data_IF_088441650646
#
_entry.id   IF_088441650646
#
_cell.length_a   1.000
_cell.length_b   1.000
_cell.length_c   1.000
_cell.angle_alpha   90.00
_cell.angle_beta   90.00
_cell.angle_gamma   90.00
#
_symmetry.space_group_name_H-M   'P 1'
#
loop_
_entity.id
_entity.type
_entity.pdbx_description
1 polymer ?
#
# COMPACT_ATOMS: atom_id res chain seq x y z
N UNK A 1 65.61 2.07 5.44
CA UNK A 1 64.37 1.74 4.41
C UNK A 1 63.26 1.66 5.54
N UNK A 2 62.39 2.84 5.72
CA UNK A 2 61.36 2.79 6.45
C UNK A 2 59.80 2.22 6.00
N UNK A 3 59.66 1.24 6.70
CA UNK A 3 58.38 0.44 5.99
C UNK A 3 57.05 1.62 6.98
N UNK A 4 56.33 2.43 6.42
CA UNK A 4 55.22 2.66 6.67
C UNK A 4 53.78 1.70 7.00
N UNK A 5 53.21 1.78 8.29
CA UNK A 5 52.26 0.44 8.44
C UNK A 5 51.21 1.75 7.88
N UNK A 6 50.10 1.05 7.44
CA UNK A 6 48.96 1.93 6.51
C UNK A 6 47.21 1.15 7.71
N UNK A 7 47.41 1.68 8.68
CA UNK A 7 45.95 1.63 9.27
C UNK A 7 44.70 1.87 8.41
N UNK A 8 44.03 0.52 8.37
CA UNK A 8 42.84 1.10 8.02
C UNK A 8 41.80 1.15 8.67
N UNK A 9 40.45 2.48 8.71
CA UNK A 9 40.02 2.49 9.79
C UNK A 9 38.73 1.49 9.15
N UNK A 10 38.02 0.89 10.49
CA UNK A 10 36.80 0.23 10.40
C UNK A 10 35.54 0.74 10.77
N UNK A 11 35.09 1.17 9.74
CA UNK A 11 33.43 1.45 10.09
C UNK A 11 32.22 0.95 10.69
N UNK A 12 31.61 1.28 11.45
CA UNK A 12 30.43 0.58 11.69
C UNK A 12 29.43 0.26 11.09
N UNK A 13 29.48 -0.73 10.63
CA UNK A 13 28.04 -1.64 9.80
C UNK A 13 26.70 -0.90 10.63
N UNK A 14 25.90 0.03 10.40
CA UNK A 14 24.51 0.20 10.29
C UNK A 14 23.96 -0.97 9.68
N UNK A 15 23.17 -1.85 10.50
CA UNK A 15 22.56 -2.77 9.91
C UNK A 15 20.66 -2.20 9.68
N UNK A 16 20.85 -2.60 8.32
CA UNK A 16 19.67 -2.37 7.37
C UNK A 16 18.42 -3.45 8.00
N UNK A 17 17.19 -2.45 8.48
CA UNK A 17 16.16 -4.11 8.64
C UNK A 17 15.97 -4.23 7.71
N UNK A 18 15.98 -5.89 7.58
CA UNK A 18 15.84 -6.65 6.36
C UNK A 18 14.42 -6.87 6.24
N UNK A 19 13.70 -6.66 5.09
CA UNK A 19 12.44 -7.08 4.58
C UNK A 19 12.25 -8.42 4.53
N UNK A 20 11.41 -8.83 5.42
CA UNK A 20 11.33 -9.91 6.03
C UNK A 20 10.17 -10.58 4.82
N UNK A 21 10.31 -11.39 3.87
CA UNK A 21 9.16 -11.91 2.96
C UNK A 21 8.86 -13.11 4.03
N UNK A 22 8.04 -12.88 4.52
CA UNK A 22 7.03 -13.91 4.84
C UNK A 22 6.15 -14.62 3.73
N UNK A 23 6.43 -16.38 3.97
CA UNK A 23 5.93 -16.93 2.80
C UNK A 23 4.30 -17.60 3.32
N UNK A 24 3.19 -16.99 3.12
CA UNK A 24 2.20 -17.12 3.88
C UNK A 24 1.17 -18.33 2.96
N UNK A 25 1.43 -19.49 3.18
CA UNK A 25 0.58 -20.89 2.57
C UNK A 25 -0.95 -20.33 2.49
N UNK A 26 -1.58 -20.41 1.17
CA UNK A 26 -2.78 -20.05 0.45
C UNK A 26 -3.66 -20.53 0.76
N UNK A 27 -4.19 -20.18 2.06
CA UNK A 27 -5.31 -20.50 3.34
C UNK A 27 -6.39 -19.35 2.60
N UNK A 28 -7.05 -19.44 2.51
CA UNK A 28 -8.49 -18.52 2.18
C UNK A 28 -8.88 -17.99 3.38
N UNK A 29 -7.87 -17.58 4.46
CA UNK A 29 -7.80 -16.54 5.40
C UNK A 29 -8.20 -15.23 4.74
N UNK A 30 -8.96 -14.30 5.21
CA UNK A 30 -9.57 -12.99 5.17
C UNK A 30 -7.83 -12.05 4.90
N UNK A 31 -7.47 -11.27 4.23
CA UNK A 31 -6.55 -10.37 4.04
C UNK A 31 -7.03 -9.64 5.25
N UNK A 32 -6.29 -9.60 7.18
CA UNK A 32 -7.16 -8.72 7.89
C UNK A 32 -5.83 -7.61 7.90
N UNK A 33 -6.16 -6.22 7.16
CA UNK A 33 -5.75 -5.27 7.05
C UNK A 33 -6.06 -4.27 8.06
N UNK A 34 -7.02 -4.50 9.44
CA UNK A 34 -7.12 -3.84 10.27
C UNK A 34 -6.30 -3.54 11.14
N UNK A 35 -4.78 -4.04 11.38
CA UNK A 35 -3.81 -3.52 12.38
C UNK A 35 -3.30 -2.59 11.68
N UNK A 36 -3.00 -2.27 10.09
CA UNK A 36 -2.26 -1.54 9.54
C UNK A 36 -2.74 0.01 9.40
N UNK A 37 -2.23 0.77 8.92
CA UNK A 37 -2.57 2.38 8.37
C UNK A 37 -2.36 2.02 6.63
N UNK A 38 -1.50 1.27 5.90
CA UNK A 38 -1.48 0.99 4.93
C UNK A 38 -1.04 -0.08 4.19
N UNK A 39 -1.65 -1.02 3.65
CA UNK A 39 -1.37 -2.42 3.22
C UNK A 39 -1.16 -2.13 1.64
N UNK A 40 -0.26 -2.72 1.04
CA UNK A 40 0.14 -2.73 -0.46
C UNK A 40 0.19 -4.10 -1.13
N UNK A 41 -0.73 -4.69 -1.64
CA UNK A 41 -0.84 -6.38 -2.15
C UNK A 41 -0.89 -6.02 -3.49
N UNK A 42 -0.05 -6.94 -4.00
CA UNK A 42 0.80 -7.76 -5.38
C UNK A 42 -0.15 -8.50 -5.77
N UNK A 43 -0.07 -8.91 -6.62
CA UNK A 43 -0.49 -10.04 -7.03
C UNK A 43 0.86 -10.47 -8.01
N UNK A 44 1.70 -11.34 -7.59
CA UNK A 44 2.90 -12.41 -8.35
C UNK A 44 2.44 -13.18 -8.75
N UNK A 45 2.17 -13.26 -10.15
CA UNK A 45 1.26 -14.67 -11.03
C UNK A 45 1.96 -15.82 -10.82
N UNK A 46 3.32 -15.77 -10.27
CA UNK A 46 4.65 -16.85 -10.14
C UNK A 46 3.95 -17.67 -8.45
N UNK A 47 4.09 -16.59 -7.63
CA UNK A 47 3.79 -16.72 -6.47
C UNK A 47 2.32 -16.71 -5.45
N UNK A 48 1.41 -16.36 -6.63
CA UNK A 48 -0.21 -16.41 -5.37
C UNK A 48 -0.14 -15.26 -4.70
N UNK A 49 0.36 -13.82 -4.53
CA UNK A 49 -0.03 -12.82 -3.94
C UNK A 49 1.56 -12.57 -2.97
N UNK A 50 1.77 -11.70 -3.32
CA UNK A 50 3.01 -11.02 -2.04
C UNK A 50 2.52 -9.68 -1.73
N UNK A 51 2.47 -9.60 -0.21
CA UNK A 51 2.20 -8.74 0.62
C UNK A 51 3.53 -7.99 0.96
N UNK A 52 3.83 -6.55 -0.22
CA UNK A 52 5.30 -6.00 0.10
C UNK A 52 5.40 -4.71 1.03
N UNK A 53 4.21 -4.17 1.36
CA UNK A 53 4.53 -3.10 2.69
C UNK A 53 3.32 -3.26 3.45
N UNK A 54 3.74 -3.30 5.08
CA UNK A 54 2.76 -2.78 5.79
C UNK A 54 3.49 -1.89 7.08
N UNK A 55 2.41 -0.73 6.92
CA UNK A 55 3.02 0.08 7.39
C UNK A 55 2.02 0.53 8.84
N UNK A 56 2.17 0.57 10.12
CA UNK A 56 1.29 0.25 11.33
C UNK A 56 1.57 1.65 11.98
N UNK A 57 1.91 2.33 11.75
CA UNK A 57 2.30 3.36 12.83
C UNK A 57 2.76 5.10 12.00
N UNK A 58 2.79 5.10 11.02
CA UNK A 58 2.97 6.38 10.42
C UNK A 58 1.68 7.03 9.81
N UNK A 59 0.77 7.88 10.34
CA UNK A 59 -0.38 8.44 9.41
C UNK A 59 0.03 9.16 8.74
N UNK A 60 1.85 9.38 7.85
CA UNK A 60 1.81 9.87 6.70
C UNK A 60 1.68 9.37 5.72
N UNK A 61 0.79 10.32 4.83
CA UNK A 61 0.54 9.88 3.15
C UNK A 61 1.50 9.88 2.42
N UNK A 62 2.55 10.65 2.68
CA UNK A 62 4.01 10.48 1.88
C UNK A 62 4.47 9.27 1.93
N UNK A 63 4.42 8.66 2.93
CA UNK A 63 5.35 6.76 3.44
C UNK A 63 4.05 6.06 2.17
N UNK A 64 3.04 6.41 2.50
CA UNK A 64 1.68 5.66 1.20
C UNK A 64 2.29 5.61 -0.20
N UNK A 65 2.01 6.46 -0.43
CA UNK A 65 2.15 7.30 -1.56
C UNK A 65 3.34 6.88 -2.30
N UNK A 66 4.84 7.27 -1.31
CA UNK A 66 5.96 6.75 -1.81
C UNK A 66 6.24 5.12 -1.90
N UNK A 67 5.48 4.38 -1.58
CA UNK A 67 5.06 2.50 -1.67
C UNK A 67 4.38 1.95 -2.65
N UNK A 68 3.67 3.17 -3.19
CA UNK A 68 3.13 2.51 -4.74
C UNK A 68 3.64 2.13 -6.10
N UNK A 69 3.83 1.05 -6.18
CA UNK A 69 4.96 1.00 -7.71
C UNK A 69 4.29 1.81 -8.85
N UNK A 70 5.82 2.37 -9.80
CA UNK A 70 5.31 3.24 -10.54
C UNK A 70 4.94 2.83 -11.67
N UNK A 71 5.50 1.27 -12.01
CA UNK A 71 5.08 0.74 -13.70
C UNK A 71 4.53 -0.19 -13.79
N UNK A 72 4.02 -0.45 -12.14
CA UNK A 72 3.41 -1.77 -12.10
C UNK A 72 1.62 -1.96 -11.18
N UNK A 73 0.67 -2.40 -11.52
CA UNK A 73 -0.47 -2.27 -10.68
C UNK A 73 -0.45 -3.15 -9.60
N UNK A 74 -1.16 -2.64 -8.44
CA UNK A 74 -1.80 -3.49 -6.71
C UNK A 74 -2.69 -2.88 -6.38
N UNK A 75 -3.00 -3.75 -5.39
CA UNK A 75 -4.05 -3.30 -4.47
C UNK A 75 -3.89 -2.73 -3.10
N UNK A 76 -4.04 -1.78 -2.94
CA UNK A 76 -3.68 -1.29 -1.76
C UNK A 76 -5.04 -0.64 -0.94
N UNK A 77 -5.09 -1.07 0.70
CA UNK A 77 -5.50 -0.24 1.71
C UNK A 77 -5.51 0.99 2.38
N UNK A 78 -5.78 1.91 2.32
CA UNK A 78 -5.18 2.53 3.82
C UNK A 78 -6.10 3.27 4.83
N UNK A 79 -6.30 3.27 5.75
CA UNK A 79 -7.37 3.65 6.57
C UNK A 79 -6.97 5.09 6.67
N UNK A 80 -8.39 6.15 6.39
CA UNK A 80 -8.10 7.46 6.41
C UNK A 80 -8.63 7.69 7.56
N UNK A 81 -8.32 8.65 8.50
CA UNK A 81 -9.04 9.74 9.73
C UNK A 81 -8.92 11.07 9.30
N UNK A 82 -10.12 11.47 9.36
CA UNK A 82 -10.43 13.26 8.99
C UNK A 82 -11.47 13.52 9.85
N UNK A 83 -12.02 15.02 10.13
CA UNK A 83 -12.95 15.13 10.71
C UNK A 83 -14.02 15.62 9.56
N UNK A 84 -15.57 15.05 9.67
CA UNK A 84 -16.31 15.68 9.28
C UNK A 84 -17.88 16.08 10.17
N UNK A 85 -18.46 16.87 10.13
CA UNK A 85 -19.20 17.99 11.20
C UNK A 85 -19.10 17.84 12.01
N UNK A 86 -17.76 17.96 12.60
CA UNK A 86 -17.02 18.44 14.15
C UNK A 86 -17.22 16.75 14.63
N UNK A 87 -17.17 15.75 14.21
CA UNK A 87 -16.70 14.53 14.57
C UNK A 87 -15.62 14.02 13.66
N UNK A 88 -14.23 13.19 14.85
CA UNK A 88 -13.49 12.00 14.03
C UNK A 88 -14.27 10.88 13.47
N UNK A 89 -13.93 10.64 12.36
CA UNK A 89 -14.13 9.92 11.42
C UNK A 89 -13.22 9.03 10.78
N UNK A 90 -12.88 7.83 10.95
CA UNK A 90 -12.25 6.96 10.67
C UNK A 90 -12.91 5.85 9.63
N UNK A 91 -12.17 5.91 8.33
CA UNK A 91 -12.43 5.29 7.14
C UNK A 91 -11.44 3.89 6.31
N UNK A 92 -11.68 2.98 6.12
CA UNK A 92 -11.09 1.97 5.40
C UNK A 92 -11.25 2.22 3.80
N UNK A 93 -10.24 2.71 3.06
CA UNK A 93 -10.72 3.01 1.44
C UNK A 93 -9.65 1.87 0.55
N UNK A 94 -10.33 0.74 0.12
CA UNK A 94 -9.89 0.05 -0.83
C UNK A 94 -9.15 0.96 -2.27
N UNK A 95 -8.18 0.34 -2.67
CA UNK A 95 -7.51 1.43 -4.00
C UNK A 95 -7.17 0.04 -5.25
N UNK A 96 -7.60 0.46 -5.96
CA UNK A 96 -7.14 -0.42 -7.68
C UNK A 96 -6.23 0.08 -7.92
N UNK A 97 -4.79 0.96 -7.96
CA UNK A 97 -4.12 1.04 -8.40
C UNK A 97 -3.76 0.64 -10.08
N UNK A 98 -3.90 1.53 -10.76
CA UNK A 98 -3.67 0.87 -11.96
C UNK A 98 -2.54 2.32 -12.81
N UNK A 99 -1.38 2.19 -13.17
CA UNK A 99 -0.83 3.46 -13.22
C UNK A 99 -0.24 3.30 -15.11
N UNK A 100 -0.69 4.43 -15.54
CA UNK A 100 -1.12 4.58 -16.97
C UNK A 100 0.13 4.21 -17.92
N UNK A 101 1.33 3.94 -17.42
CA UNK A 101 2.63 3.38 -17.57
C UNK A 101 2.32 1.35 -17.71
N UNK A 102 1.54 0.77 -17.27
CA UNK A 102 1.83 -0.33 -16.60
C UNK A 102 1.09 -1.01 -17.96
N UNK A 103 1.77 -2.26 -18.08
CA UNK A 103 1.19 -3.17 -19.09
C UNK A 103 -0.62 -3.06 -19.46
N UNK A 104 -1.04 -2.81 -20.50
CA UNK A 104 -2.55 -3.14 -20.83
C UNK A 104 -2.73 -4.02 -20.25
N UNK A 105 -2.54 -5.43 -20.67
CA UNK A 105 -2.89 -6.78 -20.04
C UNK A 105 -2.62 -6.49 -18.22
N UNK A 106 -1.68 -6.16 -17.89
CA UNK A 106 -1.67 -6.20 -16.34
C UNK A 106 -2.98 -5.35 -16.32
N UNK A 107 -3.04 -3.97 -16.08
CA UNK A 107 -4.03 -3.57 -15.59
C UNK A 107 -5.51 -4.08 -16.01
N UNK A 108 -5.87 -4.46 -17.00
CA UNK A 108 -6.86 -5.71 -17.27
C UNK A 108 -7.43 -6.47 -16.35
N UNK A 109 -6.27 -7.45 -16.30
CA UNK A 109 -6.41 -8.04 -14.95
C UNK A 109 -6.53 -7.83 -13.40
N UNK A 110 -5.83 -6.89 -13.18
CA UNK A 110 -5.74 -5.87 -11.83
C UNK A 110 -7.59 -5.34 -11.90
N UNK A 111 -7.85 -4.65 -12.73
CA UNK A 111 -9.45 -4.44 -13.17
C UNK A 111 -10.57 -5.28 -13.16
N UNK A 112 -10.45 -6.74 -13.83
CA UNK A 112 -11.44 -7.84 -13.40
C UNK A 112 -10.95 -8.34 -12.32
N UNK A 113 -9.78 -8.55 -11.51
CA UNK A 113 -9.41 -9.18 -10.28
C UNK A 113 -9.75 -8.45 -9.00
N UNK A 114 -10.32 -7.50 -9.22
CA UNK A 114 -10.75 -6.34 -8.24
C UNK A 114 -12.11 -6.55 -7.37
N UNK A 115 -12.98 -6.88 -7.70
CA UNK A 115 -14.17 -7.15 -7.04
C UNK A 115 -13.49 -8.50 -5.93
N UNK A 116 -12.97 -9.06 -6.93
CA UNK A 116 -12.26 -10.80 -5.85
C UNK A 116 -11.39 -10.19 -4.96
N UNK A 117 -10.25 -9.49 -4.77
CA UNK A 117 -9.53 -9.03 -3.97
C UNK A 117 -10.36 -8.41 -2.98
N UNK A 118 -11.32 -7.42 -3.34
CA UNK A 118 -12.41 -6.70 -2.62
C UNK A 118 -13.01 -7.71 -1.47
N UNK A 119 -14.18 -8.73 -1.80
CA UNK A 119 -14.43 -9.89 -1.27
C UNK A 119 -13.77 -10.63 -0.28
N UNK A 120 -12.33 -10.59 -0.63
CA UNK A 120 -11.09 -11.22 0.23
C UNK A 120 -10.51 -10.08 1.30
N UNK A 121 -10.64 -9.19 1.25
CA UNK A 121 -10.67 -8.15 2.77
C UNK A 121 -11.15 -8.23 3.37
N UNK A 122 -10.99 -8.32 4.92
CA UNK A 122 -12.08 -8.44 6.00
C UNK A 122 -13.13 -7.10 6.06
N UNK A 123 -12.62 -5.94 6.00
CA UNK A 123 -13.40 -4.96 5.88
C UNK A 123 -12.88 -3.79 4.61
N UNK A 124 -13.74 -2.61 4.04
CA UNK A 124 -13.35 -1.46 3.63
C UNK A 124 -14.83 -0.38 3.36
N UNK A 125 -14.89 0.49 3.37
CA UNK A 125 -15.59 1.39 3.47
C UNK A 125 -15.97 1.75 1.88
N UNK A 126 -14.97 2.30 1.38
CA UNK A 126 -14.70 3.14 0.09
C UNK A 126 -14.18 2.00 -0.84
N UNK A 127 -14.61 2.07 -1.89
CA UNK A 127 -13.46 1.18 -3.31
C UNK A 127 -13.53 2.57 -4.06
N UNK A 128 -11.98 2.58 -4.42
CA UNK A 128 -11.51 3.74 -5.49
C UNK A 128 -11.20 3.09 -6.61
N UNK A 129 -11.21 3.28 -7.63
CA UNK A 129 -9.89 2.74 -9.09
C UNK A 129 -9.28 3.85 -9.52
N UNK A 130 -7.86 3.86 -9.10
CA UNK A 130 -7.29 5.46 -9.63
C UNK A 130 -5.62 4.71 -10.67
N UNK A 131 -5.42 5.73 -11.59
CA UNK A 131 -4.53 5.57 -12.86
C UNK A 131 -3.37 6.58 -12.48
N UNK A 132 -3.63 7.68 -11.29
CA UNK A 132 -3.12 8.59 -11.24
C UNK A 132 -2.78 9.10 -9.74
N UNK A 133 -1.27 9.30 -9.12
CA UNK A 133 -1.39 9.27 -7.94
C UNK A 133 -1.98 10.91 -6.95
N UNK A 134 -2.41 11.75 -8.16
CA UNK A 134 -3.43 12.67 -7.52
C UNK A 134 -4.82 12.21 -7.06
N UNK A 135 -5.31 11.48 -7.62
CA UNK A 135 -6.08 10.50 -7.23
C UNK A 135 -6.61 9.50 -5.76
N UNK A 136 -4.95 10.07 -5.22
CA UNK A 136 -5.22 9.20 -4.24
C UNK A 136 -5.19 10.20 -2.85
N UNK A 137 -4.60 11.49 -2.86
CA UNK A 137 -4.99 13.17 -2.60
C UNK A 137 -5.94 12.97 -1.34
N UNK A 138 -5.70 13.20 -0.11
CA UNK A 138 -6.53 13.10 0.70
C UNK A 138 -7.52 14.33 0.37
N UNK A 139 -6.74 15.52 0.09
CA UNK A 139 -7.71 16.48 -0.83
C UNK A 139 -8.62 15.98 -1.82
N UNK A 140 -8.54 14.74 -2.18
CA UNK A 140 -9.44 14.54 -3.68
C UNK A 140 -10.59 13.23 -2.78
N UNK A 141 -10.05 12.27 -2.27
CA UNK A 141 -10.53 11.17 -1.76
C UNK A 141 -11.72 11.97 -0.18
N UNK A 142 -11.13 12.66 -0.02
CA UNK A 142 -12.49 13.49 1.57
C UNK A 142 -13.35 13.91 1.03
N UNK A 143 -13.74 14.87 0.18
CA UNK A 143 -14.82 15.89 -0.68
C UNK A 143 -15.58 14.08 -0.83
N UNK A 144 -15.08 13.66 -1.70
CA UNK A 144 -16.10 12.13 -2.47
C UNK A 144 -16.47 11.41 -1.23
N UNK A 145 -15.80 10.92 -0.48
CA UNK A 145 -16.19 10.58 0.96
C UNK A 145 -17.26 11.44 1.58
N UNK A 146 -17.16 12.24 2.13
CA UNK A 146 -18.28 13.11 2.80
C UNK A 146 -19.42 12.87 1.78
N UNK A 147 -19.36 13.56 0.74
CA UNK A 147 -20.57 13.53 -0.05
C UNK A 147 -21.36 12.01 -0.06
N UNK A 148 -20.64 11.16 -0.09
CA UNK A 148 -20.99 9.61 0.19
C UNK A 148 -21.50 9.76 1.88
N UNK A 149 -21.24 9.84 2.42
CA UNK A 149 -21.79 10.11 3.92
C UNK A 149 -22.66 10.64 4.35
N UNK A 150 -22.58 11.64 3.61
CA UNK A 150 -23.87 12.33 3.63
C UNK A 150 -24.36 13.99 4.53
N UNK A 151 -24.95 14.42 4.71
CA UNK A 151 -25.11 15.94 5.62
C UNK A 151 -25.36 15.40 6.81
#
# INVERSE_FOLDING_TARGET
>A
MLTTQQMNPILPQVSVPSLETSLITPSAAACDTSNYKYAIISSDPAFNKTFKSKNRYSDDFISFRSSLPVYQCCYAVYTLVFVHQMKRKTVVIFYTWLPTDAPADERQEYLTNGPNMAKRLSHYDFHFVCTEWREFQQSVAIPKICKLLGP
#
